data_IF_089374545640
#
_entry.id   IF_089374545640
#
_cell.length_a   1.000
_cell.length_b   1.000
_cell.length_c   1.000
_cell.angle_alpha   90.00
_cell.angle_beta   90.00
_cell.angle_gamma   90.00
#
_symmetry.space_group_name_H-M   'P 1'
#
loop_
_entity.id
_entity.type
_entity.pdbx_description
1 polymer ?
#
# COMPACT_ATOMS: atom_id res chain seq x y z
N UNK A 1 -6.69 18.34 10.75
CA UNK A 1 -7.51 17.40 9.69
C UNK A 1 -6.52 16.69 9.47
N UNK A 2 -5.57 15.43 9.25
CA UNK A 2 -4.79 14.64 9.02
C UNK A 2 -4.59 15.42 7.34
N UNK A 3 -3.20 15.74 7.02
CA UNK A 3 -2.95 15.86 5.37
C UNK A 3 -2.57 14.65 4.50
N UNK A 4 -3.15 14.75 3.46
CA UNK A 4 -3.33 13.52 2.66
C UNK A 4 -1.70 12.94 1.68
N UNK A 5 -1.58 12.34 2.01
CA UNK A 5 -0.33 11.66 1.55
C UNK A 5 -0.40 10.98 -0.14
N UNK A 6 0.36 11.15 -0.86
CA UNK A 6 1.29 10.86 -2.13
C UNK A 6 2.01 9.44 -1.80
N UNK A 7 2.33 8.66 -2.25
CA UNK A 7 2.66 7.39 -1.87
C UNK A 7 2.96 6.31 -2.96
N UNK A 8 4.25 6.24 -3.82
CA UNK A 8 4.37 5.86 -4.90
C UNK A 8 4.72 4.32 -4.52
N UNK A 9 4.61 3.35 -5.36
CA UNK A 9 4.44 1.84 -4.77
C UNK A 9 5.75 0.90 -5.41
N UNK A 10 6.72 0.53 -4.90
CA UNK A 10 7.57 -0.78 -5.80
C UNK A 10 6.88 -1.38 -5.21
N UNK A 11 6.27 -2.57 -6.51
CA UNK A 11 6.90 -3.73 -6.39
C UNK A 11 7.87 -5.02 -6.75
N UNK A 12 8.88 -5.06 -5.76
CA UNK A 12 10.00 -5.64 -5.78
C UNK A 12 9.83 -7.55 -5.99
N UNK A 13 10.75 -8.01 -6.93
CA UNK A 13 10.89 -9.17 -7.28
C UNK A 13 12.56 -9.75 -6.74
N UNK A 14 12.92 -10.51 -6.71
CA UNK A 14 14.42 -10.55 -6.31
C UNK A 14 15.32 -9.43 -6.03
N UNK A 15 15.10 -8.70 -5.13
CA UNK A 15 15.68 -7.04 -5.30
C UNK A 15 15.82 -6.11 -6.16
N UNK A 16 14.61 -6.91 -6.95
CA UNK A 16 14.52 -5.96 -8.23
C UNK A 16 12.95 -4.86 -8.05
N UNK A 17 12.93 -3.81 -9.09
CA UNK A 17 11.67 -3.33 -9.06
C UNK A 17 11.28 -3.77 -10.53
N UNK A 18 9.97 -4.55 -10.32
CA UNK A 18 9.50 -4.75 -11.22
C UNK A 18 8.10 -4.32 -11.52
N UNK A 19 7.45 -4.20 -12.63
CA UNK A 19 6.31 -3.91 -12.94
C UNK A 19 5.48 -4.95 -13.89
N UNK A 20 4.18 -4.96 -13.67
CA UNK A 20 3.24 -6.07 -14.95
C UNK A 20 2.10 -5.52 -14.55
N UNK A 21 1.30 -6.25 -15.19
CA UNK A 21 0.06 -5.79 -15.67
C UNK A 21 -0.78 -7.06 -14.63
N UNK A 22 -1.68 -6.95 -13.51
CA UNK A 22 -2.10 -7.78 -12.90
C UNK A 22 -1.19 -8.78 -12.35
N UNK A 23 0.04 -8.32 -12.30
CA UNK A 23 1.42 -9.52 -11.29
C UNK A 23 1.91 -10.66 -12.65
N UNK A 24 1.14 -9.99 -14.17
CA UNK A 24 1.96 -11.05 -15.27
C UNK A 24 2.69 -10.33 -16.15
N UNK A 25 3.50 -11.22 -16.75
CA UNK A 25 4.76 -10.44 -17.59
C UNK A 25 5.67 -8.84 -17.51
N UNK A 26 5.71 -9.59 -15.73
CA UNK A 26 6.70 -8.64 -15.03
C UNK A 26 8.09 -8.80 -16.24
N UNK A 27 8.07 -7.24 -16.05
CA UNK A 27 9.61 -5.98 -16.63
C UNK A 27 10.08 -5.37 -15.41
N UNK A 28 11.16 -6.26 -15.15
CA UNK A 28 13.00 -5.08 -14.63
C UNK A 28 12.49 -3.67 -14.85
N UNK A 29 11.96 -2.93 -13.82
CA UNK A 29 12.13 -1.53 -13.80
C UNK A 29 13.44 -0.64 -13.11
N UNK A 30 14.30 -1.78 -12.46
CA UNK A 30 15.24 -1.11 -12.31
C UNK A 30 16.01 -1.57 -10.46
N UNK A 31 16.90 -0.69 -9.93
CA UNK A 31 17.18 -0.85 -8.83
C UNK A 31 16.57 -0.52 -7.51
N UNK A 32 15.49 -0.81 -6.45
CA UNK A 32 14.47 -0.11 -5.95
C UNK A 32 15.20 0.89 -4.57
N UNK A 33 16.67 0.98 -4.46
CA UNK A 33 17.23 1.97 -3.58
C UNK A 33 17.24 3.50 -4.24
N UNK A 34 17.48 3.22 -5.60
CA UNK A 34 17.96 4.28 -6.81
C UNK A 34 16.53 4.91 -7.23
N UNK A 35 15.46 4.02 -7.20
CA UNK A 35 13.73 4.44 -7.50
C UNK A 35 13.51 4.92 -5.99
N UNK A 36 13.92 4.69 -5.12
CA UNK A 36 13.53 5.50 -3.27
C UNK A 36 14.03 6.63 -3.73
N UNK A 37 15.33 6.47 -4.25
CA UNK A 37 16.27 8.17 -3.87
C UNK A 37 15.51 8.91 -4.87
N UNK A 38 14.91 8.40 -6.24
CA UNK A 38 14.48 9.85 -7.23
C UNK A 38 12.77 10.26 -6.48
N UNK A 39 12.24 9.49 -5.43
CA UNK A 39 11.06 9.77 -5.14
C UNK A 39 11.22 10.58 -3.61
N UNK A 40 12.37 10.65 -3.55
CA UNK A 40 12.69 11.54 -2.15
C UNK A 40 12.89 12.54 -2.35
N UNK A 41 13.65 12.81 -3.57
CA UNK A 41 13.82 13.94 -4.11
C UNK A 41 12.83 14.49 -4.78
N UNK A 42 11.66 13.95 -5.46
CA UNK A 42 10.50 14.46 -5.88
C UNK A 42 10.00 15.14 -4.77
N UNK A 43 9.79 14.61 -3.34
CA UNK A 43 8.99 14.63 -2.38
C UNK A 43 7.60 14.38 -1.70
N UNK A 44 8.11 12.60 -2.37
CA UNK A 44 6.72 11.82 -1.79
C UNK A 44 6.75 11.84 -0.32
N UNK A 45 5.70 11.60 0.09
CA UNK A 45 4.76 11.64 1.65
C UNK A 45 5.79 10.17 2.48
N UNK A 46 5.70 9.30 1.67
CA UNK A 46 5.99 7.85 1.85
C UNK A 46 6.17 6.99 0.98
N UNK A 47 6.85 6.29 1.06
CA UNK A 47 7.16 5.06 -0.23
C UNK A 47 6.88 3.69 0.54
N UNK A 48 6.36 3.10 -0.75
CA UNK A 48 6.24 1.64 -0.58
C UNK A 48 6.67 0.69 -0.72
N UNK A 49 7.20 -0.80 0.00
CA UNK A 49 7.57 -1.92 -1.00
C UNK A 49 7.16 -2.64 -0.58
N UNK A 50 6.69 -3.44 -1.67
CA UNK A 50 5.52 -4.68 -2.01
C UNK A 50 6.51 -6.06 -2.50
N UNK A 51 6.96 -6.71 -1.73
CA UNK A 51 7.57 -8.33 -1.99
C UNK A 51 6.10 -9.03 -2.93
N UNK A 52 6.65 -9.16 -3.88
CA UNK A 52 5.50 -10.06 -4.16
C UNK A 52 6.03 -11.57 -4.67
N UNK A 53 7.40 -11.84 -4.24
CA UNK A 53 7.37 -13.12 -4.48
C UNK A 53 7.44 -14.41 -3.24
N UNK A 54 7.53 -13.14 -2.08
CA UNK A 54 7.04 -13.97 -0.91
C UNK A 54 7.29 -15.44 -0.51
N UNK A 55 8.59 -15.65 -1.03
CA UNK A 55 9.20 -17.29 -0.93
C UNK A 55 9.84 -16.71 0.53
N UNK A 56 9.85 -17.77 1.43
CA UNK A 56 11.65 -17.61 2.66
C UNK A 56 12.68 -17.61 2.34
N UNK A 57 13.04 -18.08 0.70
CA UNK A 57 14.36 -18.24 0.43
C UNK A 57 14.96 -16.49 0.16
N UNK A 58 13.73 -15.68 -0.25
CA UNK A 58 14.34 -14.45 -0.66
C UNK A 58 13.82 -13.25 0.32
N UNK A 59 13.71 -14.08 1.42
CA UNK A 59 13.79 -12.75 3.03
C UNK A 59 15.19 -12.13 3.06
N UNK A 60 16.17 -12.45 3.00
CA UNK A 60 16.98 -11.87 3.31
C UNK A 60 17.71 -11.09 1.98
N UNK A 61 17.00 -11.23 1.23
CA UNK A 61 17.56 -9.99 0.09
C UNK A 61 16.56 -8.76 0.08
N UNK A 62 15.27 -8.68 0.73
CA UNK A 62 14.44 -7.80 0.77
C UNK A 62 14.97 -7.22 2.13
N UNK A 63 15.22 -7.81 3.16
CA UNK A 63 15.81 -6.82 4.26
C UNK A 63 17.28 -6.37 3.68
N UNK A 64 17.86 -6.48 3.15
CA UNK A 64 19.32 -5.21 2.62
C UNK A 64 18.35 -4.82 1.58
N UNK A 65 18.16 -5.03 1.02
CA UNK A 65 16.70 -3.68 -0.05
C UNK A 65 16.60 -2.72 0.97
N UNK A 66 15.33 -2.81 2.19
CA UNK A 66 15.10 -2.39 2.93
C UNK A 66 16.13 -1.29 3.54
N UNK A 67 17.13 -1.96 4.16
CA UNK A 67 18.35 -1.40 5.05
C UNK A 67 19.24 -0.67 4.66
N UNK A 68 19.26 -0.62 2.73
CA UNK A 68 20.17 0.37 1.80
C UNK A 68 19.61 1.60 1.95
N UNK A 69 17.87 0.68 1.53
CA UNK A 69 17.25 2.21 1.10
C UNK A 69 16.80 3.17 2.85
N UNK A 70 16.60 2.64 3.57
CA UNK A 70 16.89 3.89 4.42
C UNK A 70 17.75 4.25 5.22
N UNK A 71 18.58 3.66 4.46
CA UNK A 71 20.22 4.43 4.83
C UNK A 71 20.38 5.64 4.41
N UNK A 72 19.32 5.83 2.87
CA UNK A 72 19.55 6.86 1.56
C UNK A 72 18.83 7.56 1.60
N UNK A 73 17.04 7.29 2.11
CA UNK A 73 16.09 8.05 1.81
C UNK A 73 15.16 8.57 3.43
N UNK A 74 14.76 9.37 3.43
CA UNK A 74 14.63 10.23 4.54
C UNK A 74 12.78 10.27 4.78
N UNK A 75 11.96 9.70 3.74
CA UNK A 75 10.49 9.65 3.89
C UNK A 75 10.31 8.46 4.17
N UNK A 76 8.91 8.23 4.97
CA UNK A 76 8.88 6.73 5.99
C UNK A 76 8.37 5.64 4.76
N UNK A 77 8.91 4.68 5.60
CA UNK A 77 9.23 3.16 4.13
C UNK A 77 8.39 1.93 5.22
N UNK A 78 7.44 2.03 4.20
CA UNK A 78 6.06 0.70 4.79
C UNK A 78 6.61 -0.54 3.51
N UNK A 79 6.86 -1.27 4.31
CA UNK A 79 7.54 -2.79 4.05
C UNK A 79 6.52 -4.14 3.84
N UNK A 80 5.53 -4.46 2.61
CA UNK A 80 4.73 -5.48 3.20
C UNK A 80 5.34 -7.03 2.20
N UNK A 81 4.36 -7.76 1.76
CA UNK A 81 4.64 -8.64 1.73
C UNK A 81 5.29 -10.02 2.46
N UNK A 82 4.66 -11.22 2.50
CA UNK A 82 5.13 -12.45 2.49
C UNK A 82 5.88 -12.40 4.19
N UNK A 83 4.51 -11.45 5.23
CA UNK A 83 4.79 -11.57 6.29
C UNK A 83 4.21 -12.30 7.49
N UNK A 84 4.80 -13.21 8.09
CA UNK A 84 3.99 -14.45 8.89
C UNK A 84 3.59 -14.10 9.51
N UNK A 85 4.30 -13.70 10.75
CA UNK A 85 4.81 -14.10 12.25
C UNK A 85 5.54 -12.27 13.14
N UNK A 86 5.47 -12.43 14.36
CA UNK A 86 6.02 -10.94 14.77
C UNK A 86 7.35 -11.08 14.48
N UNK A 87 8.32 -12.37 14.17
CA UNK A 87 9.56 -12.27 14.17
C UNK A 87 10.05 -11.60 12.80
N UNK A 88 8.62 -11.48 11.57
CA UNK A 88 9.40 -10.90 10.83
C UNK A 88 8.88 -9.17 10.67
N UNK A 89 7.78 -8.92 11.46
CA UNK A 89 7.47 -7.71 11.98
C UNK A 89 8.92 -7.15 11.81
N UNK A 90 9.19 -7.60 13.21
CA UNK A 90 10.47 -7.19 13.99
C UNK A 90 11.56 -6.98 13.07
N UNK A 91 12.00 -7.63 12.22
CA UNK A 91 12.74 -8.11 11.47
C UNK A 91 12.71 -6.30 10.51
N UNK A 92 11.77 -6.40 9.63
CA UNK A 92 11.61 -5.46 8.81
C UNK A 92 12.11 -4.02 9.53
N UNK A 93 11.03 -3.86 10.66
CA UNK A 93 11.25 -2.56 11.54
C UNK A 93 12.53 -2.07 11.84
N UNK A 94 13.50 -3.74 12.11
CA UNK A 94 14.74 -3.33 12.88
C UNK A 94 15.78 -3.23 11.17
N UNK A 95 15.35 -3.71 10.16
CA UNK A 95 15.98 -3.04 8.52
C UNK A 95 15.78 -1.98 8.37
N UNK A 96 14.68 -0.61 9.00
CA UNK A 96 14.86 0.43 9.11
C UNK A 96 13.29 0.79 8.04
N UNK A 97 12.21 -0.52 8.06
CA UNK A 97 10.94 -0.16 7.61
C UNK A 97 10.57 0.57 8.57
N UNK A 98 9.63 1.85 8.29
CA UNK A 98 8.17 2.65 9.75
C UNK A 98 7.36 1.97 9.65
N UNK A 99 6.73 1.66 8.54
CA UNK A 99 5.62 0.88 8.44
C UNK A 99 5.94 -0.80 8.33
N UNK A 100 5.21 -1.90 9.02
CA UNK A 100 4.55 -3.47 7.99
C UNK A 100 3.55 -3.56 7.34
N UNK A 101 3.66 -3.51 5.94
CA UNK A 101 2.44 -4.44 5.59
C UNK A 101 2.15 -5.56 5.24
N UNK A 102 0.54 -6.06 6.38
CA UNK A 102 0.31 -7.30 6.69
C UNK A 102 -0.98 -8.02 5.84
N UNK A 103 -1.25 -8.54 4.83
CA UNK A 103 -2.11 -8.96 4.34
C UNK A 103 -2.81 -10.03 4.87
N UNK A 104 -2.08 -11.75 3.75
CA UNK A 104 -3.04 -12.61 4.17
C UNK A 104 -2.66 -13.30 5.12
N UNK A 105 -1.84 -13.50 6.14
CA UNK A 105 -1.57 -13.63 7.97
C UNK A 105 -2.14 -13.05 8.66
N UNK A 106 -3.20 -11.90 8.29
CA UNK A 106 -3.96 -11.23 9.36
C UNK A 106 -5.64 -11.88 9.03
N UNK A 107 -5.71 -12.36 7.87
CA UNK A 107 -6.84 -13.35 7.35
C UNK A 107 -6.69 -14.43 8.38
N UNK A 108 -5.57 -15.41 7.91
CA UNK A 108 -5.66 -16.82 8.56
C UNK A 108 -5.81 -16.22 10.20
N UNK A 109 -4.74 -15.85 10.92
CA UNK A 109 -4.83 -15.53 12.28
C UNK A 109 -4.59 -13.90 12.53
N UNK A 110 -5.83 -12.98 12.72
CA UNK A 110 -5.96 -11.61 13.34
C UNK A 110 -5.37 -11.22 14.64
N UNK A 111 -4.68 -12.26 15.08
CA UNK A 111 -3.96 -12.35 16.61
C UNK A 111 -2.47 -11.57 16.30
N UNK A 112 -2.25 -11.85 14.73
CA UNK A 112 -1.13 -11.16 14.25
C UNK A 112 -1.12 -9.73 14.45
N UNK A 113 -2.19 -9.27 13.64
CA UNK A 113 -2.23 -7.48 14.39
C UNK A 113 -2.74 -7.17 15.27
N UNK A 114 -3.33 -7.63 16.44
CA UNK A 114 -3.20 -7.34 17.69
C UNK A 114 -1.95 -7.54 18.69
N UNK A 115 -1.47 -8.57 18.52
CA UNK A 115 0.06 -8.95 19.03
C UNK A 115 1.08 -7.87 18.68
N UNK A 116 1.14 -7.49 17.40
CA UNK A 116 1.91 -6.41 16.66
C UNK A 116 1.97 -4.93 17.05
N UNK A 117 0.63 -4.88 16.98
CA UNK A 117 -0.02 -3.20 17.46
C UNK A 117 0.65 -3.10 19.00
N UNK A 118 0.05 -4.12 19.70
CA UNK A 118 0.50 -4.05 21.32
C UNK A 118 1.85 -3.67 21.63
N UNK A 119 2.80 -4.96 20.54
CA UNK A 119 4.38 -4.84 20.71
C UNK A 119 5.19 -3.82 20.39
N UNK A 120 4.40 -3.20 18.66
CA UNK A 120 5.30 -2.10 18.10
C UNK A 120 4.59 -1.09 17.86
N UNK A 121 3.40 -0.84 18.43
CA UNK A 121 2.49 0.48 18.43
C UNK A 121 2.05 0.05 16.94
N UNK A 122 0.32 0.43 16.86
CA UNK A 122 -0.71 0.44 15.78
C UNK A 122 -0.26 1.07 14.37
N UNK A 123 0.72 2.13 14.71
CA UNK A 123 1.14 2.85 13.84
C UNK A 123 2.32 2.54 12.88
N UNK A 124 2.55 1.27 13.43
CA UNK A 124 3.38 0.39 12.43
C UNK A 124 2.99 -0.81 11.59
N UNK A 125 1.55 -0.98 12.02
CA UNK A 125 0.87 -1.78 11.34
C UNK A 125 0.11 -1.12 10.05
N UNK A 126 0.10 -1.97 9.06
CA UNK A 126 -0.64 -1.54 7.98
C UNK A 126 -1.53 -2.60 7.20
N UNK A 127 -2.57 -3.16 7.41
CA UNK A 127 -3.40 -4.51 7.08
C UNK A 127 -3.64 -3.99 5.67
N UNK A 128 -2.95 -4.77 4.63
CA UNK A 128 -2.98 -4.54 3.55
C UNK A 128 -4.73 -5.45 2.59
N UNK A 129 -5.49 -5.27 1.97
CA UNK A 129 -6.62 -5.86 2.06
C UNK A 129 -6.59 -5.45 0.35
N UNK A 130 -6.81 -7.21 -0.20
CA UNK A 130 -7.27 -6.72 -1.85
C UNK A 130 -8.72 -7.53 -2.04
N UNK A 131 -9.31 -6.64 -2.89
CA UNK A 131 -10.63 -7.13 -2.84
C UNK A 131 -11.28 -6.45 -3.91
N UNK A 132 -11.91 -7.92 -4.68
CA UNK A 132 -13.01 -8.00 -5.45
C UNK A 132 -13.99 -7.72 -5.72
N UNK A 133 -15.28 -6.92 -6.25
CA UNK A 133 -16.07 -6.82 -6.59
C UNK A 133 -17.33 -8.41 -7.08
N UNK A 134 -17.90 -8.34 -6.26
CA UNK A 134 -18.94 -9.92 -6.72
C UNK A 134 -20.33 -9.25 -6.21
N UNK A 135 -21.17 -9.31 -7.63
CA UNK A 135 -22.38 -8.20 -7.31
C UNK A 135 -22.67 -7.08 -6.75
N UNK A 136 -23.62 -7.28 -5.46
CA UNK A 136 -23.25 -5.99 -4.91
C UNK A 136 -22.09 -5.75 -3.00
N UNK A 137 -21.36 -6.78 -3.40
CA UNK A 137 -20.32 -7.12 -2.18
C UNK A 137 -19.09 -6.81 -2.95
N UNK A 138 -18.09 -7.03 -1.79
CA UNK A 138 -16.70 -7.13 -2.36
C UNK A 138 -16.05 -7.66 -1.25
N UNK A 139 -15.31 -9.11 -2.07
CA UNK A 139 -14.93 -9.81 -1.20
C UNK A 139 -13.55 -9.41 -1.31
N UNK A 140 -12.81 -9.95 -0.17
CA UNK A 140 -11.71 -9.94 0.32
C UNK A 140 -10.94 -11.21 -0.37
N UNK A 141 -9.70 -10.97 -0.95
CA UNK A 141 -8.62 -11.54 -1.56
C UNK A 141 -7.19 -12.39 -0.49
N UNK A 142 -6.85 -13.56 -0.54
CA UNK A 142 -5.15 -13.59 -0.30
C UNK A 142 -4.32 -14.26 -1.09
N UNK A 143 -3.28 -14.50 -1.07
CA UNK A 143 -2.17 -15.35 -1.57
C UNK A 143 -2.07 -14.24 -2.89
N UNK A 144 -1.62 -12.55 -3.05
CA UNK A 144 -2.11 -11.69 -4.09
C UNK A 144 -3.37 -12.15 -5.21
N UNK A 145 -4.03 -12.29 -4.39
CA UNK A 145 -5.39 -11.90 -4.93
C UNK A 145 -6.21 -13.56 -6.01
N UNK A 146 -5.09 -14.27 -5.59
CA UNK A 146 -5.09 -15.68 -5.87
C UNK A 146 -6.41 -16.72 -5.48
N UNK A 147 -6.59 -16.59 -4.05
CA UNK A 147 -7.43 -17.07 -3.20
C UNK A 147 -8.62 -16.32 -2.68
N UNK A 148 -9.99 -16.16 -3.07
CA UNK A 148 -10.98 -16.01 -2.51
C UNK A 148 -11.16 -16.33 -0.85
N UNK A 149 -11.34 -15.75 -0.31
CA UNK A 149 -12.25 -16.21 1.54
C UNK A 149 -13.25 -16.28 1.52
N UNK A 150 -14.08 -16.09 0.91
CA UNK A 150 -15.23 -15.88 1.70
C UNK A 150 -15.81 -14.15 2.30
N UNK A 151 -15.06 -13.40 2.66
CA UNK A 151 -15.19 -12.59 3.57
C UNK A 151 -15.85 -11.34 3.30
N UNK A 152 -16.73 -10.60 3.92
CA UNK A 152 -16.81 -8.95 3.34
C UNK A 152 -15.70 -7.93 3.55
N UNK A 153 -15.25 -7.13 2.97
CA UNK A 153 -14.24 -6.70 2.96
C UNK A 153 -14.93 -4.98 3.89
N UNK A 154 -16.00 -4.87 3.69
CA UNK A 154 -16.50 -3.69 4.67
C UNK A 154 -16.65 -4.60 6.01
N UNK A 155 -16.95 -5.35 6.33
CA UNK A 155 -16.78 -6.79 7.39
C UNK A 155 -15.50 -6.54 8.13
N UNK A 156 -14.35 -6.98 6.99
CA UNK A 156 -13.38 -7.15 8.09
C UNK A 156 -12.46 -5.63 7.80
N UNK A 157 -12.82 -4.72 7.51
CA UNK A 157 -11.98 -3.52 7.42
C UNK A 157 -12.08 -2.92 9.13
N UNK A 158 -13.65 -3.17 9.62
CA UNK A 158 -14.04 -2.40 10.45
C UNK A 158 -13.48 -3.56 11.59
N UNK A 159 -13.62 -4.83 11.46
CA UNK A 159 -13.18 -5.83 12.65
C UNK A 159 -11.57 -6.13 12.80
N UNK A 160 -10.82 -5.69 11.73
CA UNK A 160 -9.45 -5.84 11.60
C UNK A 160 -8.77 -4.70 11.84
N UNK A 161 -9.27 -3.19 12.38
CA UNK A 161 -8.83 -1.93 12.98
C UNK A 161 -9.39 -1.84 14.05
N UNK A 162 -10.17 -2.69 14.58
CA UNK A 162 -10.26 -3.07 16.03
C UNK A 162 -9.59 -3.78 16.96
N UNK A 163 -8.96 -4.65 15.78
CA UNK A 163 -7.96 -5.48 16.36
C UNK A 163 -6.83 -4.66 16.41
N UNK A 164 -6.64 -3.87 16.33
CA UNK A 164 -5.60 -2.51 16.41
C UNK A 164 -4.77 -2.03 14.78
N UNK A 165 -5.01 -3.02 13.58
CA UNK A 165 -4.81 -2.02 12.87
C UNK A 165 -4.24 -0.55 12.80
N UNK A 166 -3.42 -0.04 12.41
CA UNK A 166 -2.89 1.45 12.94
C UNK A 166 -3.22 1.93 11.11
N UNK A 167 -3.31 1.00 10.13
CA UNK A 167 -4.11 2.12 8.81
C UNK A 167 -4.21 0.51 7.89
N UNK A 168 -4.95 1.23 6.94
CA UNK A 168 -5.82 0.17 6.10
C UNK A 168 -5.27 1.02 4.77
N UNK A 169 -4.29 -0.44 3.92
CA UNK A 169 -4.33 -0.35 2.38
C UNK A 169 -4.99 -1.02 1.83
N UNK A 170 -6.07 -0.56 0.94
CA UNK A 170 -7.13 -1.21 0.04
C UNK A 170 -6.84 -1.09 -1.04
N UNK A 171 -6.77 -2.33 -1.93
CA UNK A 171 -6.32 -2.77 -3.50
C UNK A 171 -7.68 -3.13 -4.01
N UNK A 172 -8.45 -2.37 -5.20
CA UNK A 172 -8.81 -2.73 -5.61
C UNK A 172 -8.75 -3.70 -7.03
N UNK A 173 -8.52 -4.89 -6.83
CA UNK A 173 -8.06 -5.78 -8.32
C UNK A 173 -9.07 -5.62 -9.19
N UNK A 174 -10.29 -5.01 -9.21
CA UNK A 174 -10.86 -4.88 -10.64
C UNK A 174 -10.67 -3.50 -11.04
N UNK A 175 -9.87 -2.72 -10.34
CA UNK A 175 -9.04 -1.94 -10.86
C UNK A 175 -7.75 -1.31 -11.37
N UNK A 176 -7.22 -2.34 -9.99
CA UNK A 176 -5.46 -2.77 -10.74
C UNK A 176 -4.86 -2.68 -12.14
N UNK A 177 -3.92 -1.95 -12.39
CA UNK A 177 -3.80 -1.81 -13.57
C UNK A 177 -4.25 -1.29 -15.12
N UNK A 178 -5.42 -1.06 -14.72
CA UNK A 178 -6.53 -0.52 -15.49
C UNK A 178 -6.58 0.93 -15.89
N UNK A 179 -5.74 1.75 -15.52
CA UNK A 179 -6.24 3.19 -15.84
C UNK A 179 -7.02 3.82 -15.71
N UNK A 180 -8.41 3.58 -14.82
CA UNK A 180 -9.99 3.80 -14.75
C UNK A 180 -10.32 4.23 -13.68
N UNK A 181 -8.91 4.60 -12.30
CA UNK A 181 -9.32 5.15 -11.32
C UNK A 181 -9.74 4.23 -10.08
N UNK A 182 -9.93 4.76 -9.09
CA UNK A 182 -9.65 3.61 -7.81
C UNK A 182 -11.66 3.19 -7.76
N UNK A 183 -11.48 1.97 -7.38
CA UNK A 183 -12.87 2.01 -6.87
C UNK A 183 -13.41 3.00 -5.36
N UNK A 184 -14.40 4.04 -6.01
CA UNK A 184 -14.63 5.39 -5.32
C UNK A 184 -15.79 4.41 -4.19
N UNK A 185 -16.90 3.85 -4.50
CA UNK A 185 -17.63 3.26 -4.18
C UNK A 185 -17.76 2.20 -2.78
N UNK A 186 -16.18 1.55 -3.23
CA UNK A 186 -15.53 0.72 -2.22
C UNK A 186 -14.95 1.63 -0.69
N UNK A 187 -14.16 2.37 -1.49
CA UNK A 187 -13.22 3.68 -0.55
C UNK A 187 -14.38 4.12 0.30
N UNK A 188 -15.77 4.46 -0.35
CA UNK A 188 -16.72 5.60 0.39
C UNK A 188 -17.19 4.80 1.47
N UNK A 189 -16.97 3.43 1.33
CA UNK A 189 -17.89 2.47 2.19
C UNK A 189 -16.99 2.17 3.32
N UNK A 190 -15.85 1.85 3.06
CA UNK A 190 -14.45 1.75 4.22
C UNK A 190 -14.24 2.55 4.78
N UNK A 191 -14.18 3.50 4.14
CA UNK A 191 -13.50 5.34 4.65
C UNK A 191 -14.73 5.78 5.87
N UNK A 192 -16.26 5.38 5.62
CA UNK A 192 -17.37 5.66 6.05
C UNK A 192 -17.30 4.86 7.72
N UNK A 193 -16.69 3.95 7.78
CA UNK A 193 -16.70 2.69 8.69
C UNK A 193 -15.46 2.02 9.47
N UNK A 194 -14.68 2.86 9.61
CA UNK A 194 -13.18 2.63 10.52
C UNK A 194 -12.67 4.54 10.23
N UNK A 195 -11.85 4.09 12.06
CA UNK A 195 -11.69 5.32 12.38
C UNK A 195 -10.01 5.87 11.70
N UNK A 196 -9.64 4.46 11.49
CA UNK A 196 -7.85 4.45 11.19
C UNK A 196 -7.97 5.26 9.93
N UNK A 197 -6.75 6.02 9.46
CA UNK A 197 -6.49 6.04 8.08
C UNK A 197 -6.25 5.42 6.81
N UNK A 198 -6.91 5.63 5.34
CA UNK A 198 -7.37 4.46 4.54
C UNK A 198 -6.45 4.96 3.32
N UNK A 199 -5.40 4.43 2.47
CA UNK A 199 -4.73 4.39 1.96
C UNK A 199 -5.56 3.57 0.28
N UNK A 200 -5.89 4.33 -0.47
CA UNK A 200 -6.58 4.23 -1.99
C UNK A 200 -5.71 2.96 -2.66
N UNK A 201 -5.75 2.36 -3.22
CA UNK A 201 -4.61 1.79 -4.22
C UNK A 201 -5.59 1.03 -5.42
N UNK A 202 -5.23 0.81 -6.43
CA UNK A 202 -5.29 0.35 -7.57
C UNK A 202 -6.30 1.09 -8.47
N UNK A 203 -5.72 1.45 -10.01
CA UNK A 203 -6.40 1.41 -11.20
C UNK A 203 -6.13 3.07 -12.05
N UNK A 204 -5.06 4.11 -11.03
CA UNK A 204 -4.78 5.27 -10.86
C UNK A 204 -4.00 5.21 -12.48
N UNK A 205 -4.78 6.48 -13.40
CA UNK A 205 -3.83 6.52 -14.47
C UNK A 205 -3.87 7.89 -15.36
N UNK A 206 -4.37 8.88 -14.59
CA UNK A 206 -4.04 10.32 -14.31
C UNK A 206 -4.49 11.19 -12.86
N UNK A 207 -3.75 12.14 -12.93
CA UNK A 207 -4.20 13.17 -11.75
C UNK A 207 -5.33 13.13 -11.25
N UNK A 208 -6.61 13.31 -11.81
CA UNK A 208 -8.31 13.75 -11.51
C UNK A 208 -8.32 12.28 -10.60
N UNK A 209 -7.79 11.67 -10.98
CA UNK A 209 -8.18 9.98 -10.34
C UNK A 209 -7.81 10.08 -8.56
N UNK A 210 -6.14 10.34 -8.34
CA UNK A 210 -5.94 10.72 -7.25
C UNK A 210 -6.73 11.95 -6.08
N UNK A 211 -7.54 12.80 -7.05
CA UNK A 211 -8.31 13.97 -6.47
C UNK A 211 -9.46 12.94 -5.91
N UNK A 212 -10.10 12.52 -6.66
CA UNK A 212 -11.45 11.92 -6.62
C UNK A 212 -11.56 11.02 -5.22
N UNK A 213 -10.27 9.76 -5.43
CA UNK A 213 -9.84 9.03 -4.48
C UNK A 213 -10.18 9.53 -3.15
N UNK A 214 -9.65 11.05 -2.72
CA UNK A 214 -9.33 11.78 -1.23
C UNK A 214 -10.88 12.31 -1.15
N UNK A 215 -11.41 13.16 -2.26
CA UNK A 215 -12.54 14.19 -2.40
C UNK A 215 -13.53 13.27 -2.03
N UNK A 216 -14.26 12.07 -2.93
CA UNK A 216 -15.35 11.59 -3.21
C UNK A 216 -15.04 10.24 -2.37
N UNK A 217 -13.83 9.63 -2.31
CA UNK A 217 -13.68 7.98 -1.70
C UNK A 217 -13.43 8.25 0.05
N UNK A 218 -12.68 9.65 0.38
CA UNK A 218 -12.48 9.77 1.55
C UNK A 218 -11.25 9.24 2.04
N UNK A 219 -10.44 8.79 1.29
CA UNK A 219 -8.91 8.54 1.29
C UNK A 219 -8.10 9.32 2.22
N UNK A 220 -6.94 8.68 3.05
CA UNK A 220 -6.04 9.72 3.26
C UNK A 220 -4.81 10.30 2.79
N UNK A 221 -4.36 8.92 2.02
CA UNK A 221 -3.67 8.90 1.31
C UNK A 221 -3.82 8.12 -0.20
N UNK A 222 -3.36 8.53 -1.29
CA UNK A 222 -3.21 7.12 -2.31
C UNK A 222 -1.76 7.05 -3.09
N UNK A 223 -2.11 5.66 -3.32
CA UNK A 223 -0.72 5.05 -3.62
C UNK A 223 -1.00 4.72 -5.16
N UNK A 224 0.23 4.28 -5.43
CA UNK A 224 -0.04 4.99 -7.16
C UNK A 224 1.57 4.22 -7.91
N UNK A 225 1.63 3.36 -8.72
CA UNK A 225 2.68 2.76 -9.53
C UNK A 225 3.18 3.35 -10.50
N UNK A 226 2.78 2.77 -11.65
CA UNK A 226 2.70 3.04 -12.92
C UNK A 226 2.80 4.47 -13.72
N UNK A 227 1.95 5.13 -13.02
CA UNK A 227 1.76 6.30 -13.60
C UNK A 227 3.08 7.42 -13.10
N UNK A 228 3.70 7.18 -12.38
CA UNK A 228 5.12 7.33 -11.43
C UNK A 228 6.23 6.65 -12.07
N UNK A 229 6.00 5.42 -12.18
CA UNK A 229 7.33 4.24 -12.93
C UNK A 229 7.60 5.15 -14.29
N UNK A 230 6.87 5.31 -14.89
CA UNK A 230 6.81 5.22 -16.39
C UNK A 230 7.15 6.29 -16.92
N UNK A 231 7.23 7.62 -15.62
CA UNK A 231 7.32 8.91 -16.15
C UNK A 231 6.26 9.74 -16.34
N UNK A 232 4.89 8.97 -16.70
CA UNK A 232 3.98 10.32 -17.03
C UNK A 232 3.17 11.18 -16.52
N UNK A 233 4.13 11.09 -15.03
CA UNK A 233 3.86 12.40 -14.44
C UNK A 233 4.81 12.19 -12.70
N UNK A 234 5.43 13.18 -12.24
CA UNK A 234 6.24 13.69 -11.56
C UNK A 234 5.28 13.33 -10.11
N UNK A 235 6.05 13.15 -8.80
CA UNK A 235 5.03 13.64 -7.77
C UNK A 235 5.01 14.88 -7.58
N UNK A 236 5.50 16.10 -8.05
CA UNK A 236 5.07 17.12 -7.82
C UNK A 236 3.72 17.62 -8.45
N UNK A 237 3.91 17.22 -9.94
CA UNK A 237 2.78 17.12 -10.49
C UNK A 237 0.95 17.04 -10.12
N UNK A 238 1.43 15.35 -9.34
CA UNK A 238 0.24 15.06 -8.23
C UNK A 238 0.06 15.68 -7.48
N UNK A 239 0.89 16.48 -6.83
CA UNK A 239 1.10 17.52 -5.65
C UNK A 239 -0.12 18.79 -6.14
N UNK A 240 0.66 19.29 -7.03
CA UNK A 240 -0.29 20.94 -8.17
C UNK A 240 -1.43 20.39 -8.07
N UNK A 241 -1.83 19.19 -8.74
CA UNK A 241 -3.64 18.93 -8.81
C UNK A 241 -4.15 18.86 -7.82
N UNK A 242 -3.63 18.04 -6.49
CA UNK A 242 -4.42 17.50 -5.23
C UNK A 242 -4.79 19.55 -5.07
N UNK A 243 -3.44 20.48 -4.84
CA UNK A 243 -3.51 21.70 -4.08
C UNK A 243 -4.65 21.89 -4.83
N UNK A 244 -4.53 22.75 -6.69
CA UNK A 244 -5.81 23.15 -7.26
C UNK A 244 -6.81 22.61 -7.23
N UNK A 245 -7.29 21.29 -6.27
CA UNK A 245 -8.21 20.69 -6.42
C UNK A 245 -8.72 20.98 -4.80
N UNK A 246 -7.88 22.08 -4.13
CA UNK A 246 -8.12 21.95 -2.53
C UNK A 246 -8.08 21.35 -1.61
N UNK A 247 -7.21 19.92 -1.85
CA UNK A 247 -6.78 18.67 -1.00
C UNK A 247 -6.00 19.69 0.20
N UNK A 248 -6.06 19.38 1.78
CA UNK A 248 -5.26 19.71 2.40
C UNK A 248 -4.21 18.48 2.50
N UNK A 249 -3.00 18.58 1.67
CA UNK A 249 -1.82 18.14 1.08
C UNK A 249 -0.60 18.45 1.93
N UNK A 250 0.24 17.75 1.93
CA UNK A 250 1.83 17.84 2.41
C UNK A 250 2.30 18.95 1.74
N UNK A 251 2.60 19.64 2.40
CA UNK A 251 3.30 20.50 1.09
C UNK A 251 5.24 20.77 1.22
#
# INVERSE_FOLDING_TARGET
MLKTRIIPCLDVKDGRVVKGINFVDLKDAGDPVEQAKVYDLQGADELCFLDITASSDNRNILLDVVNRTADQCFMPLTVGGGVRNLVDIRNLLLAGADKVGINTSSIIDPRIVEEGANKFGSQCIVVAIDVKKYKDKWMVYTHGGRKETGIDAIEWAQAITEKGAGELLITSMDRDGTGKGFDVDLLKRITSKVSVPVIASGGVGTLEHLVEGVKEGGANAVLAASIFHFGKFKIQDARKAMTEASLNIRL
#
